data_IF_226212984137
#
_entry.id   IF_226212984137
#
_cell.length_a   1.000
_cell.length_b   1.000
_cell.length_c   1.000
_cell.angle_alpha   90.00
_cell.angle_beta   90.00
_cell.angle_gamma   90.00
#
_symmetry.space_group_name_H-M   'P 1'
#
loop_
_entity.id
_entity.type
_entity.pdbx_description
1 polymer ?
#
# COMPACT_ATOMS: atom_id res chain seq x y z
N UNK A 1 43.32 -72.60 6.32
CA UNK A 1 43.03 -71.93 7.30
C UNK A 1 42.32 -70.21 7.10
N UNK A 2 42.00 -70.48 5.73
CA UNK A 2 41.99 -69.22 4.86
C UNK A 2 41.22 -68.57 4.97
N UNK A 3 39.49 -69.56 4.34
CA UNK A 3 38.50 -68.61 4.44
C UNK A 3 38.02 -68.12 5.23
N UNK A 4 38.24 -67.91 6.57
CA UNK A 4 38.27 -67.21 7.70
C UNK A 4 38.71 -65.81 7.86
N UNK A 5 40.09 -65.63 6.97
CA UNK A 5 40.29 -64.30 6.95
C UNK A 5 39.71 -63.44 5.89
N UNK A 6 39.16 -64.73 4.62
CA UNK A 6 38.78 -63.71 3.42
C UNK A 6 37.39 -63.27 3.56
N UNK A 7 36.74 -64.36 4.67
CA UNK A 7 35.12 -63.84 4.53
C UNK A 7 35.03 -62.64 5.54
N UNK A 8 36.32 -62.42 6.52
CA UNK A 8 36.03 -60.92 7.22
C UNK A 8 36.44 -60.05 6.86
N UNK A 9 37.59 -60.29 6.03
CA UNK A 9 37.99 -58.63 4.90
C UNK A 9 37.04 -58.30 4.34
N UNK A 10 36.35 -59.25 3.06
CA UNK A 10 35.00 -59.31 2.55
C UNK A 10 33.83 -58.49 3.53
N UNK A 11 33.75 -58.68 4.15
CA UNK A 11 32.67 -58.70 4.93
C UNK A 11 32.61 -56.78 5.91
N UNK A 12 33.65 -57.15 6.22
CA UNK A 12 34.43 -55.83 6.50
C UNK A 12 34.41 -54.12 5.12
N UNK A 13 35.02 -54.66 4.36
CA UNK A 13 35.42 -53.84 3.13
C UNK A 13 33.76 -53.18 2.29
N UNK A 14 32.87 -55.14 2.46
CA UNK A 14 31.63 -54.52 1.89
C UNK A 14 30.57 -53.77 2.99
N UNK A 15 30.32 -53.43 3.99
CA UNK A 15 29.88 -52.87 5.09
C UNK A 15 30.45 -51.59 5.07
N UNK A 16 31.82 -51.13 4.97
CA UNK A 16 32.38 -50.23 4.91
C UNK A 16 32.15 -49.52 3.64
N UNK A 17 32.20 -49.72 2.54
CA UNK A 17 31.53 -49.00 1.33
C UNK A 17 30.50 -48.52 0.99
N UNK A 18 29.52 -49.56 1.63
CA UNK A 18 28.48 -49.45 1.67
C UNK A 18 27.76 -48.56 2.11
N UNK A 19 28.22 -48.57 3.65
CA UNK A 19 27.87 -47.27 4.64
C UNK A 19 28.32 -46.41 4.48
N UNK A 20 29.76 -46.22 3.76
CA UNK A 20 30.37 -44.70 3.57
C UNK A 20 29.83 -44.41 2.12
N UNK A 21 29.35 -44.91 1.07
CA UNK A 21 28.32 -44.82 -0.02
C UNK A 21 26.94 -44.21 0.38
N UNK A 22 26.46 -45.00 0.52
CA UNK A 22 25.19 -44.66 1.06
C UNK A 22 24.63 -43.13 2.25
N UNK A 23 25.76 -42.97 2.99
CA UNK A 23 25.62 -41.94 4.26
C UNK A 23 25.97 -41.27 3.94
N UNK A 24 27.64 -40.87 2.93
CA UNK A 24 27.84 -39.45 2.67
C UNK A 24 26.93 -39.46 1.71
N UNK A 25 26.98 -40.28 0.30
CA UNK A 25 26.42 -39.85 -0.60
C UNK A 25 24.93 -39.55 -1.30
N UNK A 26 23.95 -40.04 0.36
CA UNK A 26 22.61 -39.88 0.18
C UNK A 26 22.80 -38.75 1.08
N UNK A 27 23.75 -38.67 2.08
CA UNK A 27 23.32 -37.04 3.14
C UNK A 27 23.86 -36.14 2.53
N UNK A 28 24.55 -36.11 1.74
CA UNK A 28 25.55 -34.93 1.54
C UNK A 28 24.36 -34.43 0.08
N UNK A 29 23.92 -35.57 -0.90
CA UNK A 29 23.08 -35.10 -2.51
C UNK A 29 21.96 -34.92 -1.69
N UNK A 30 21.17 -35.54 -0.78
CA UNK A 30 19.89 -34.84 -0.21
C UNK A 30 20.23 -33.70 0.52
N UNK A 31 21.25 -33.59 1.73
CA UNK A 31 21.28 -32.39 2.06
C UNK A 31 22.05 -30.91 1.46
N UNK A 32 22.52 -31.21 0.47
CA UNK A 32 22.54 -30.41 0.02
C UNK A 32 21.66 -29.44 -1.07
N UNK A 33 21.00 -30.92 -1.52
CA UNK A 33 19.94 -30.53 -2.71
C UNK A 33 18.45 -29.85 -1.85
N UNK A 34 18.36 -30.42 -1.34
CA UNK A 34 17.27 -29.85 -0.09
C UNK A 34 17.70 -28.41 0.41
N UNK A 35 18.54 -28.14 1.06
CA UNK A 35 19.24 -27.47 1.53
C UNK A 35 19.06 -25.73 0.60
N UNK A 36 20.02 -26.12 -0.30
CA UNK A 36 19.92 -25.31 -1.82
C UNK A 36 18.57 -24.83 -2.11
N UNK A 37 17.74 -25.67 -2.43
CA UNK A 37 15.87 -26.11 -3.07
C UNK A 37 15.31 -24.74 -2.16
N UNK A 38 15.36 -25.70 -0.85
CA UNK A 38 14.20 -24.63 -0.20
C UNK A 38 14.75 -23.42 0.03
N UNK A 39 16.23 -23.27 0.44
CA UNK A 39 16.70 -21.96 0.85
C UNK A 39 16.43 -20.58 -0.12
N UNK A 40 16.99 -21.48 -1.52
CA UNK A 40 17.17 -20.11 -2.82
C UNK A 40 15.58 -20.12 -2.77
N UNK A 41 14.80 -20.63 -3.09
CA UNK A 41 13.29 -20.85 -3.48
C UNK A 41 12.72 -20.10 -3.08
N UNK A 42 12.63 -20.79 -1.28
CA UNK A 42 11.64 -19.71 0.25
C UNK A 42 12.45 -18.42 0.05
N UNK A 43 13.62 -18.14 -0.17
CA UNK A 43 14.62 -16.87 -0.04
C UNK A 43 14.06 -15.92 -0.98
N UNK A 44 13.80 -16.55 -2.29
CA UNK A 44 13.81 -15.42 -3.57
C UNK A 44 12.10 -15.38 -3.98
N UNK A 45 11.45 -16.24 -3.73
CA UNK A 45 9.79 -16.42 -3.67
C UNK A 45 9.22 -15.45 -2.25
N UNK A 46 9.80 -15.49 -1.45
CA UNK A 46 9.15 -14.47 0.05
C UNK A 46 9.59 -13.34 -0.32
N UNK A 47 10.89 -12.98 -0.49
CA UNK A 47 11.38 -11.52 -0.42
C UNK A 47 11.01 -11.50 -1.88
N UNK A 48 11.13 -11.88 -2.97
CA UNK A 48 10.32 -11.20 -4.46
C UNK A 48 8.64 -11.05 -3.93
N UNK A 49 7.80 -11.56 -3.28
CA UNK A 49 6.28 -11.33 -3.51
C UNK A 49 6.22 -10.82 -2.36
N UNK A 50 6.95 -10.82 -0.88
CA UNK A 50 6.87 -9.94 -0.18
C UNK A 50 7.21 -8.22 -0.36
N UNK A 51 8.31 -7.99 -1.24
CA UNK A 51 8.61 -6.48 -1.11
C UNK A 51 7.98 -5.55 -2.38
N UNK A 52 7.34 -6.71 -3.29
CA UNK A 52 6.74 -6.31 -4.78
C UNK A 52 5.13 -6.13 -4.01
N UNK A 53 4.32 -7.08 -3.16
CA UNK A 53 3.33 -6.69 -2.87
C UNK A 53 3.35 -6.24 -1.78
N UNK A 54 3.85 -5.90 -0.27
CA UNK A 54 3.64 -5.12 0.49
C UNK A 54 4.37 -3.48 -0.31
N UNK A 55 5.54 -3.20 -0.99
CA UNK A 55 5.66 -1.85 -0.84
C UNK A 55 4.58 -1.46 -2.73
N UNK A 56 4.02 -2.44 -3.26
CA UNK A 56 3.33 -1.91 -4.04
C UNK A 56 1.74 -1.50 -3.63
N UNK A 57 1.35 -2.61 -2.80
CA UNK A 57 -0.05 -2.34 -2.09
C UNK A 57 0.06 -1.32 -0.68
N UNK A 58 1.10 -0.70 -0.45
CA UNK A 58 1.15 0.47 0.78
C UNK A 58 1.25 1.63 0.07
N UNK A 59 2.16 1.73 -1.04
CA UNK A 59 2.70 3.08 -2.14
C UNK A 59 1.63 3.56 -2.73
N UNK A 60 0.51 2.15 -2.93
CA UNK A 60 -0.63 2.91 -3.75
C UNK A 60 -2.04 3.11 -2.94
N UNK A 61 -1.96 2.10 -1.79
CA UNK A 61 -3.25 2.49 -1.06
C UNK A 61 -2.96 3.70 0.16
N UNK A 62 -1.93 4.39 0.53
CA UNK A 62 -1.15 5.14 1.03
C UNK A 62 -1.24 6.59 -0.33
N UNK A 63 -0.52 6.25 -0.97
CA UNK A 63 -0.91 7.30 -2.30
C UNK A 63 -1.69 7.97 -2.51
N UNK A 64 -3.12 6.68 -3.21
CA UNK A 64 -4.31 7.08 -3.36
C UNK A 64 -5.49 7.68 -2.50
N UNK A 65 -4.84 7.03 -0.84
CA UNK A 65 -5.94 7.63 -0.13
C UNK A 65 -5.74 9.37 0.47
N UNK A 66 -3.90 9.38 0.76
CA UNK A 66 -3.85 10.89 1.10
C UNK A 66 -4.00 11.60 -0.02
N UNK A 67 -4.19 11.80 -0.99
CA UNK A 67 -4.11 12.30 -2.13
C UNK A 67 -5.47 12.59 -2.66
N UNK A 68 -6.45 11.36 -2.43
CA UNK A 68 -8.02 11.42 -2.53
C UNK A 68 -8.37 12.33 -1.43
N UNK A 69 -8.32 11.84 -0.27
CA UNK A 69 -8.51 12.72 1.22
C UNK A 69 -8.11 14.19 1.22
N UNK A 70 -7.34 14.41 0.69
CA UNK A 70 -6.16 15.55 1.29
C UNK A 70 -7.01 16.74 0.16
N UNK A 71 -6.68 16.00 -1.32
CA UNK A 71 -7.16 16.87 -2.41
C UNK A 71 -8.52 17.33 -2.27
N UNK A 72 -9.36 16.31 -2.37
CA UNK A 72 -11.01 16.42 -2.06
C UNK A 72 -11.20 17.09 -0.86
N UNK A 73 -10.86 16.71 0.14
CA UNK A 73 -11.41 17.42 1.18
C UNK A 73 -10.57 18.99 1.45
N UNK A 74 -9.55 19.43 0.98
CA UNK A 74 -8.68 20.73 1.05
C UNK A 74 -9.77 21.02 -0.21
N UNK A 75 -9.91 21.02 -1.43
CA UNK A 75 -10.38 21.86 -2.62
C UNK A 75 -12.00 21.53 -2.66
N UNK A 76 -12.58 20.83 -1.90
CA UNK A 76 -14.44 21.39 -1.10
C UNK A 76 -14.27 22.22 -0.16
N UNK A 77 -13.57 22.30 1.05
CA UNK A 77 -13.50 23.21 1.74
C UNK A 77 -12.94 23.90 2.05
N UNK A 78 -12.18 24.10 0.63
CA UNK A 78 -11.40 26.11 0.51
C UNK A 78 -12.65 26.35 -0.35
N UNK A 79 -13.18 25.73 -1.46
CA UNK A 79 -13.80 25.96 -2.37
C UNK A 79 -15.39 26.46 -2.27
N UNK A 80 -15.94 25.75 -1.12
CA UNK A 80 -17.27 26.13 -0.47
C UNK A 80 -16.97 27.35 0.80
N UNK A 81 -15.57 27.29 1.48
CA UNK A 81 -15.62 28.31 2.26
C UNK A 81 -15.23 29.70 1.31
N UNK A 82 -14.71 29.73 0.30
CA UNK A 82 -14.42 30.76 -0.03
C UNK A 82 -15.86 31.26 -1.05
N UNK A 83 -16.50 30.39 -1.78
CA UNK A 83 -17.12 30.59 -2.51
C UNK A 83 -18.97 30.93 -1.75
N UNK A 84 -18.62 30.74 -0.06
CA UNK A 84 -20.05 30.95 0.58
C UNK A 84 -19.19 33.04 1.07
N UNK A 85 -18.29 32.69 1.28
CA UNK A 85 -17.93 34.16 2.11
C UNK A 85 -17.89 35.45 1.04
N UNK A 86 -17.33 34.95 0.06
CA UNK A 86 -17.51 35.78 -1.49
C UNK A 86 -18.78 36.09 -2.02
N UNK A 87 -19.67 35.18 -1.74
CA UNK A 87 -21.41 35.23 -2.22
C UNK A 87 -21.89 35.97 -0.92
N UNK A 88 -21.67 35.28 0.27
CA UNK A 88 -22.10 36.35 1.13
C UNK A 88 -21.56 38.15 1.24
N UNK A 89 -20.19 38.17 1.22
CA UNK A 89 -19.88 39.60 0.84
C UNK A 89 -20.28 40.15 0.00
N UNK A 90 -20.09 39.62 -1.27
CA UNK A 90 -20.74 40.03 -2.45
C UNK A 90 -22.42 40.87 -2.90
N UNK A 91 -23.18 39.82 -2.45
CA UNK A 91 -24.66 39.48 -2.22
C UNK A 91 -25.22 40.75 -1.29
N UNK A 92 -23.94 40.78 -0.21
CA UNK A 92 -24.92 41.62 1.43
C UNK A 92 -25.10 43.13 0.78
N UNK A 93 -23.49 43.28 0.01
CA UNK A 93 -23.37 44.87 -0.21
C UNK A 93 -23.82 45.48 -1.39
N UNK A 94 -24.70 44.28 -2.17
CA UNK A 94 -25.59 44.91 -3.70
C UNK A 94 -26.77 44.87 -2.63
N UNK A 95 -27.68 44.05 -2.09
CA UNK A 95 -28.90 43.90 -1.35
C UNK A 95 -29.02 45.29 -0.19
N UNK A 96 -28.20 44.83 0.10
CA UNK A 96 -28.01 46.60 0.93
C UNK A 96 -27.89 48.05 0.76
N UNK A 97 -27.43 48.22 -0.38
CA UNK A 97 -27.62 49.56 -1.26
C UNK A 97 -28.77 49.84 -1.66
N UNK A 98 -29.48 48.84 -2.95
CA UNK A 98 -30.17 49.21 -3.93
C UNK A 98 -31.96 49.17 -2.96
N UNK A 99 -31.89 48.10 -1.82
CA UNK A 99 -33.30 48.34 -1.64
C UNK A 99 -33.77 49.53 -0.22
N UNK A 100 -32.50 49.79 0.23
CA UNK A 100 -33.12 51.43 1.36
C UNK A 100 -32.97 52.39 -0.20
N UNK A 101 -32.38 52.49 -1.02
CA UNK A 101 -32.08 53.49 -1.31
C UNK A 101 -33.80 54.19 -2.52
N UNK A 102 -34.18 52.93 -2.85
CA UNK A 102 -35.80 52.87 -3.74
C UNK A 102 -36.86 52.81 -3.13
N UNK A 103 -36.66 52.60 -1.72
CA UNK A 103 -37.88 52.24 -1.00
C UNK A 103 -38.65 53.81 -0.36
N UNK A 104 -37.28 54.61 0.22
CA UNK A 104 -37.26 55.76 0.74
C UNK A 104 -37.39 57.16 -0.17
N UNK A 105 -36.94 56.66 -1.59
CA UNK A 105 -37.62 57.59 -3.12
C UNK A 105 -38.89 57.51 -3.13
N UNK A 106 -39.92 56.06 -3.29
CA UNK A 106 -40.71 56.24 -3.75
C UNK A 106 -41.95 56.43 -2.69
N UNK A 107 -42.03 56.42 -1.51
CA UNK A 107 -42.54 56.77 -0.43
C UNK A 107 -42.85 58.70 -0.53
N UNK A 108 -41.70 59.34 -0.59
CA UNK A 108 -41.81 60.55 -0.17
C UNK A 108 -42.59 61.30 -1.49
N UNK A 109 -42.42 60.44 -2.83
CA UNK A 109 -42.59 61.20 -4.06
C UNK A 109 -44.54 60.82 -3.92
N UNK A 110 -44.95 60.24 -3.21
CA UNK A 110 -46.54 59.71 -3.37
C UNK A 110 -47.07 60.94 -2.27
N UNK A 111 -46.24 60.77 -1.00
CA UNK A 111 -46.75 61.65 0.10
C UNK A 111 -47.10 63.54 -0.43
N UNK A 112 -46.25 64.15 -1.62
CA UNK A 112 -46.19 65.17 -2.03
C UNK A 112 -47.62 65.12 -3.25
N UNK A 113 -48.40 64.23 -3.40
CA UNK A 113 -49.22 64.34 -4.73
C UNK A 113 -50.58 64.03 -4.01
N UNK A 114 -51.35 64.09 -3.01
CA UNK A 114 -52.26 63.92 -2.41
C UNK A 114 -52.13 65.52 -1.16
N UNK A 115 -52.00 66.69 -1.00
CA UNK A 115 -52.16 67.29 -0.24
C UNK A 115 -52.80 68.78 -0.72
#
# INVERSE_FOLDING_TARGET
MDGWMDGWMDGWMDGWMDGWMDGWMGGWMDGWMDGWMDGWMDGWMNGWMDEWMDGWMDGWMDGWMDGWMDGWMDGWMDGWMDGWMDGWMEGGRDRGMDGGTNEWTHERTHAHTHS
#
